data_IF_449872816402
#
_entry.id   IF_449872816402
#
_cell.length_a   1.000
_cell.length_b   1.000
_cell.length_c   1.000
_cell.angle_alpha   90.00
_cell.angle_beta   90.00
_cell.angle_gamma   90.00
#
_symmetry.space_group_name_H-M   'P 1'
#
loop_
_entity.id
_entity.type
_entity.pdbx_description
1 polymer ?
#
# COMPACT_ATOMS: atom_id res chain seq x y z
N UNK A 1 13.72 6.33 2.77
CA UNK A 1 12.57 5.72 2.64
C UNK A 1 12.51 4.59 2.84
N UNK A 2 11.32 3.77 3.72
CA UNK A 2 11.01 2.14 3.96
C UNK A 2 11.13 1.73 2.77
N UNK A 3 10.53 2.19 1.94
CA UNK A 3 10.26 1.50 0.38
C UNK A 3 12.07 1.31 -0.38
N UNK A 4 12.81 1.70 0.09
CA UNK A 4 14.26 1.33 -0.19
C UNK A 4 14.87 0.23 0.20
N UNK A 5 14.66 -0.44 1.36
CA UNK A 5 15.31 -1.27 2.45
C UNK A 5 14.55 -2.90 1.64
N UNK A 6 13.56 -2.65 0.89
CA UNK A 6 12.87 -3.90 0.20
C UNK A 6 14.08 -4.50 -0.99
N UNK A 7 14.94 -3.79 -1.50
CA UNK A 7 16.02 -3.93 -2.57
C UNK A 7 17.39 -3.67 -2.22
N UNK A 8 18.35 -4.91 -2.24
CA UNK A 8 19.66 -5.02 -2.29
C UNK A 8 20.65 -3.72 -3.00
N UNK A 9 21.33 -3.22 -2.74
CA UNK A 9 21.81 -2.14 -2.77
C UNK A 9 23.26 -2.75 -3.26
N UNK A 10 22.97 -2.99 -4.96
CA UNK A 10 24.16 -3.67 -5.82
C UNK A 10 24.23 -2.42 -7.00
N UNK A 11 24.16 -1.39 -6.10
CA UNK A 11 24.45 -0.01 -7.51
C UNK A 11 24.00 -0.26 -8.80
N UNK A 12 22.55 -0.93 -9.10
CA UNK A 12 21.75 -1.03 -10.17
C UNK A 12 20.59 -0.11 -10.53
N UNK A 13 20.07 0.64 -9.40
CA UNK A 13 19.23 1.38 -9.03
C UNK A 13 19.10 2.25 -7.69
N UNK A 14 18.21 3.28 -8.15
CA UNK A 14 18.50 4.30 -6.85
C UNK A 14 16.80 4.41 -6.93
N UNK A 15 16.19 4.93 -5.74
CA UNK A 15 14.68 4.88 -5.39
C UNK A 15 15.10 6.44 -4.29
N UNK A 16 13.91 6.89 -4.96
CA UNK A 16 13.18 8.03 -4.23
C UNK A 16 12.01 8.14 -3.65
N UNK A 17 11.35 8.18 -2.54
CA UNK A 17 10.11 8.75 -2.45
C UNK A 17 9.68 10.60 -1.95
N UNK A 18 8.87 11.08 -2.40
CA UNK A 18 8.34 11.66 -2.15
C UNK A 18 7.09 12.09 -1.52
N UNK A 19 6.89 12.18 -0.38
CA UNK A 19 5.43 12.31 0.53
C UNK A 19 4.94 13.81 0.90
N UNK A 20 6.18 14.54 0.41
CA UNK A 20 6.06 16.14 0.99
C UNK A 20 6.59 17.16 -0.16
N UNK A 21 6.37 18.19 -0.48
CA UNK A 21 7.36 19.57 -0.88
C UNK A 21 8.38 19.76 0.12
N UNK A 22 9.51 19.80 -0.25
CA UNK A 22 10.96 20.62 -0.36
C UNK A 22 10.84 21.27 1.11
N UNK A 23 9.96 22.57 1.31
CA UNK A 23 9.89 22.80 2.75
C UNK A 23 8.77 22.50 3.78
N UNK A 24 8.00 21.45 3.46
CA UNK A 24 8.07 20.55 4.23
C UNK A 24 8.35 19.01 4.66
N UNK A 25 8.83 18.94 3.90
CA UNK A 25 9.76 17.58 4.15
C UNK A 25 10.94 17.48 5.42
N UNK A 26 9.97 17.54 6.26
CA UNK A 26 10.62 17.71 8.01
C UNK A 26 10.18 16.23 9.34
N UNK A 27 10.65 16.19 10.12
CA UNK A 27 10.42 14.66 11.08
C UNK A 27 8.88 14.52 11.27
N UNK A 28 7.93 16.21 11.28
CA UNK A 28 6.92 16.06 12.26
C UNK A 28 5.92 15.37 11.79
N UNK A 29 6.01 16.01 9.64
CA UNK A 29 5.62 15.55 8.43
C UNK A 29 5.07 14.10 8.22
N UNK A 30 6.88 13.31 8.45
CA UNK A 30 6.99 12.50 8.37
C UNK A 30 6.41 11.69 9.24
N UNK A 31 6.20 11.66 10.32
CA UNK A 31 5.49 11.56 11.69
C UNK A 31 4.39 11.12 11.58
N UNK A 32 3.50 12.47 11.01
CA UNK A 32 1.95 12.66 10.77
C UNK A 32 2.09 11.33 9.61
N UNK A 33 2.63 10.98 8.80
CA UNK A 33 2.00 9.98 7.50
C UNK A 33 2.21 8.86 8.26
N UNK A 34 3.36 8.47 9.35
CA UNK A 34 3.30 7.51 10.13
C UNK A 34 1.85 7.09 11.15
N UNK A 35 1.78 8.10 11.40
CA UNK A 35 0.71 8.34 12.49
C UNK A 35 -0.57 7.52 11.56
N UNK A 36 -0.93 8.44 10.45
CA UNK A 36 -1.95 8.04 9.59
C UNK A 36 -1.89 6.66 9.23
N UNK A 37 -0.86 5.64 9.07
CA UNK A 37 -1.03 4.64 8.84
C UNK A 37 -1.23 3.85 9.91
N UNK A 38 -0.27 3.76 11.29
CA UNK A 38 -1.39 3.30 12.74
C UNK A 38 -2.51 3.47 13.11
N UNK A 39 -3.40 4.45 12.48
CA UNK A 39 -4.60 4.68 12.81
C UNK A 39 -5.26 4.05 11.89
N UNK A 40 -5.21 3.90 10.43
CA UNK A 40 -5.80 2.35 9.72
C UNK A 40 -5.76 1.66 10.19
N UNK A 41 -4.74 1.17 11.01
CA UNK A 41 -4.90 -0.06 11.58
C UNK A 41 -6.16 0.34 12.77
N UNK A 42 -5.92 1.05 13.15
CA UNK A 42 -7.35 1.02 14.39
C UNK A 42 -8.22 1.08 14.07
N UNK A 43 -8.48 2.23 12.63
CA UNK A 43 -9.85 2.42 12.16
C UNK A 43 -10.44 1.31 11.51
N UNK A 44 -9.55 0.06 11.01
CA UNK A 44 -10.03 -0.86 11.34
C UNK A 44 -10.60 -2.04 12.02
N UNK A 45 -10.48 -1.93 13.68
CA UNK A 45 -10.89 -2.37 15.08
C UNK A 45 -12.42 -1.76 14.54
N UNK A 46 -13.25 -3.22 14.68
CA UNK A 46 -14.79 -3.03 14.66
C UNK A 46 -15.24 -2.48 13.54
N UNK A 47 -15.01 -2.06 12.46
CA UNK A 47 -15.30 -2.00 10.58
C UNK A 47 -15.02 -3.60 9.78
N UNK A 48 -15.84 -3.59 8.85
CA UNK A 48 -15.76 -4.86 8.36
C UNK A 48 -14.88 -4.43 7.08
N UNK A 49 -13.88 -4.03 7.48
CA UNK A 49 -12.58 -3.94 6.11
C UNK A 49 -12.05 -4.84 5.81
N UNK A 50 -11.37 -5.58 6.84
CA UNK A 50 -10.63 -7.52 5.81
C UNK A 50 -11.15 -7.88 7.55
N UNK A 51 -10.80 -9.55 7.09
CA UNK A 51 -10.79 -10.33 8.56
C UNK A 51 -10.23 -9.52 10.08
N UNK A 52 -10.71 -10.10 11.23
CA UNK A 52 -10.19 -9.39 12.45
C UNK A 52 -8.97 -10.31 12.99
N UNK A 53 -8.00 -8.97 13.27
CA UNK A 53 -6.83 -9.86 13.72
C UNK A 53 -6.91 -10.78 14.98
N UNK A 54 -8.09 -10.50 15.78
CA UNK A 54 -8.63 -10.96 16.71
C UNK A 54 -9.52 -12.47 16.65
N UNK A 55 -9.78 -11.90 15.65
CA UNK A 55 -10.83 -13.39 15.78
C UNK A 55 -10.66 -14.66 14.59
N UNK A 56 -9.56 -15.52 15.64
CA UNK A 56 -8.96 -16.39 14.61
C UNK A 56 -10.16 -17.89 14.84
N UNK A 57 -10.78 -17.41 16.00
CA UNK A 57 -11.99 -18.57 16.15
C UNK A 57 -12.84 -18.79 14.93
N UNK A 58 -13.10 -18.00 13.95
CA UNK A 58 -13.78 -18.20 12.87
C UNK A 58 -13.89 -18.38 11.72
N UNK A 59 -12.85 -19.35 11.30
CA UNK A 59 -12.76 -20.22 9.95
C UNK A 59 -14.34 -20.06 9.49
N UNK A 60 -14.45 -19.14 8.82
CA UNK A 60 -16.14 -19.04 8.43
C UNK A 60 -16.98 -18.07 8.21
N UNK A 61 -16.42 -16.92 9.33
CA UNK A 61 -17.10 -15.50 8.80
C UNK A 61 -17.04 -14.62 7.83
N UNK A 62 -18.08 -14.92 6.79
CA UNK A 62 -17.86 -14.78 5.52
C UNK A 62 -17.34 -13.01 5.02
N UNK A 63 -15.95 -14.02 4.66
CA UNK A 63 -15.21 -13.08 4.09
C UNK A 63 -15.78 -12.10 2.85
N UNK A 64 -16.54 -12.92 2.22
CA UNK A 64 -17.44 -12.44 1.54
C UNK A 64 -18.24 -10.67 1.69
N UNK A 65 -18.46 -10.53 2.98
CA UNK A 65 -19.11 -9.10 3.52
C UNK A 65 -17.56 -8.15 3.98
N UNK A 66 -16.63 -8.51 3.83
CA UNK A 66 -15.55 -7.59 3.81
C UNK A 66 -15.47 -6.43 2.88
N UNK A 67 -15.73 -5.46 3.05
CA UNK A 67 -15.75 -4.06 2.10
C UNK A 67 -14.73 -3.77 1.51
N UNK A 68 -13.22 -4.22 2.28
CA UNK A 68 -11.77 -3.90 1.63
C UNK A 68 -10.80 -4.97 1.01
N UNK A 69 -10.79 -6.36 1.62
CA UNK A 69 -10.46 -7.02 1.96
C UNK A 69 -10.46 -7.92 0.37
N UNK A 70 -11.59 -8.42 -0.14
CA UNK A 70 -11.98 -9.22 -1.48
C UNK A 70 -11.73 -8.08 -2.59
N UNK A 71 -10.91 -7.08 -2.56
CA UNK A 71 -10.53 -5.91 -3.66
C UNK A 71 -9.45 -6.58 -4.06
N UNK A 72 -8.18 -7.27 -3.09
CA UNK A 72 -6.71 -7.55 -3.71
C UNK A 72 -6.55 -8.75 -2.82
N UNK A 73 -7.27 -9.66 -1.85
CA UNK A 73 -7.00 -10.77 -1.17
C UNK A 73 -8.63 -11.83 -1.57
N UNK A 74 -7.28 -13.04 -1.05
CA UNK A 74 -8.74 -14.00 -0.53
C UNK A 74 -7.79 -15.03 0.22
N UNK A 75 -8.50 -16.00 0.80
CA UNK A 75 -8.53 -16.98 1.48
C UNK A 75 -8.38 -17.92 0.28
N UNK A 76 -7.08 -18.74 0.44
CA UNK A 76 -7.16 -20.20 -0.19
C UNK A 76 -7.64 -21.15 1.06
N UNK A 77 -7.77 -22.14 0.50
CA UNK A 77 -8.92 -23.52 1.17
C UNK A 77 -7.89 -23.89 2.57
N UNK A 78 -6.91 -23.75 2.50
CA UNK A 78 -5.93 -23.69 4.23
C UNK A 78 -5.73 -22.29 4.81
N UNK A 79 -6.85 -21.33 4.73
CA UNK A 79 -7.23 -20.36 5.68
C UNK A 79 -5.62 -19.34 5.02
N UNK A 80 -4.65 -19.52 4.25
CA UNK A 80 -3.64 -18.43 4.53
C UNK A 80 -4.19 -17.07 2.90
N UNK A 81 -3.82 -15.61 3.18
CA UNK A 81 -3.79 -14.87 2.69
C UNK A 81 -3.35 -14.96 1.30
N UNK A 82 -4.13 -14.73 0.00
CA UNK A 82 -3.26 -14.63 -1.17
C UNK A 82 -3.88 -13.84 -1.80
N UNK A 83 -3.43 -12.81 -2.77
CA UNK A 83 -3.41 -11.74 -3.47
C UNK A 83 -4.09 -12.39 -4.70
N UNK A 84 -4.71 -11.38 -5.27
CA UNK A 84 -5.82 -11.73 -6.52
C UNK A 84 -4.90 -11.14 -8.01
N UNK A 85 -3.63 -10.58 -7.11
CA UNK A 85 -2.04 -10.24 -8.29
C UNK A 85 -1.32 -10.94 -8.27
N UNK A 86 -1.27 -11.89 -7.79
CA UNK A 86 0.31 -13.01 -7.99
C UNK A 86 0.58 -13.13 -9.37
N UNK A 87 -0.46 -13.49 -10.72
CA UNK A 87 0.24 -13.33 -11.41
C UNK A 87 0.39 -12.40 -12.41
N UNK A 88 0.02 -10.76 -11.82
CA UNK A 88 0.27 -10.06 -12.04
C UNK A 88 1.41 -9.30 -11.69
N UNK A 89 1.65 -9.65 -10.24
CA UNK A 89 3.12 -9.58 -9.65
C UNK A 89 3.35 -10.10 -8.65
N UNK A 90 4.16 -10.99 -9.47
CA UNK A 90 4.62 -12.29 -8.89
C UNK A 90 5.62 -11.86 -7.60
N UNK A 91 6.46 -10.50 -8.17
CA UNK A 91 7.73 -10.08 -7.83
C UNK A 91 7.10 -10.03 -5.47
N UNK A 92 5.73 -9.66 -5.65
CA UNK A 92 5.04 -9.52 -4.18
C UNK A 92 5.17 -10.39 -3.31
N UNK A 93 5.54 -11.90 -3.40
CA UNK A 93 6.55 -12.66 -2.28
C UNK A 93 7.80 -12.53 -1.82
N UNK A 94 8.22 -11.80 -2.33
CA UNK A 94 9.83 -11.37 -2.15
C UNK A 94 9.93 -9.93 -1.21
N UNK A 95 8.80 -9.32 -1.35
CA UNK A 95 8.61 -7.82 -1.14
C UNK A 95 8.94 -8.35 0.81
N UNK A 96 10.00 -7.58 1.04
CA UNK A 96 9.99 -7.55 2.49
C UNK A 96 10.90 -6.52 3.10
N UNK A 97 10.09 -5.87 3.97
CA UNK A 97 10.15 -4.67 4.62
C UNK A 97 11.42 -5.12 6.36
N UNK A 98 11.19 -6.32 6.03
CA UNK A 98 12.33 -6.53 7.28
C UNK A 98 13.50 -7.68 7.13
N UNK A 99 14.04 -7.78 7.82
CA UNK A 99 14.88 -9.09 7.30
C UNK A 99 16.21 -8.93 6.18
N UNK A 100 16.28 -9.87 5.47
CA UNK A 100 17.29 -9.58 4.09
C UNK A 100 16.45 -9.04 2.99
N UNK A 101 16.71 -7.99 2.25
CA UNK A 101 16.28 -7.59 0.93
C UNK A 101 16.57 -8.52 0.09
N UNK A 102 15.70 -9.18 -0.73
CA UNK A 102 15.95 -10.14 -2.03
C UNK A 102 15.75 -9.92 -3.12
N UNK A 103 15.40 -8.55 -3.48
CA UNK A 103 15.01 -7.95 -4.98
C UNK A 103 16.33 -7.45 -5.08
N UNK A 104 16.69 -7.28 -6.48
CA UNK A 104 18.00 -5.84 -6.79
C UNK A 104 17.42 -5.23 -6.93
N UNK A 105 18.43 -3.99 -6.80
CA UNK A 105 17.91 -2.83 -7.01
C UNK A 105 17.58 -2.64 -8.57
N UNK A 106 18.56 -3.30 -9.41
CA UNK A 106 18.19 -3.27 -10.55
C UNK A 106 16.51 -3.67 -11.40
N UNK A 107 16.37 -4.37 -10.40
CA UNK A 107 15.08 -5.00 -10.57
C UNK A 107 13.23 -3.75 -10.10
N UNK A 108 14.21 -2.56 -9.64
CA UNK A 108 12.99 -1.85 -8.80
C UNK A 108 12.19 -1.21 -9.48
N UNK A 109 12.41 -0.58 -11.45
CA UNK A 109 11.35 -0.40 -12.17
C UNK A 109 10.81 -1.31 -12.50
N UNK A 110 11.08 -2.49 -12.51
CA UNK A 110 9.69 -3.56 -13.21
C UNK A 110 8.63 -3.99 -11.99
N UNK A 111 9.36 -3.94 -10.94
CA UNK A 111 8.72 -4.15 -9.85
C UNK A 111 7.71 -3.41 -9.36
N UNK A 112 8.15 -2.05 -9.62
CA UNK A 112 7.29 -0.45 -9.73
C UNK A 112 6.10 -0.62 -11.02
N UNK A 113 6.81 -1.01 -12.26
CA UNK A 113 5.69 -1.27 -13.05
C UNK A 113 4.40 -2.20 -12.81
N UNK A 114 4.84 -3.43 -12.27
CA UNK A 114 4.14 -4.21 -12.22
C UNK A 114 2.60 -4.33 -10.83
N UNK A 115 3.71 -2.97 -9.47
CA UNK A 115 2.97 -2.66 -8.79
C UNK A 115 1.39 -1.83 -9.31
N UNK A 116 2.12 -1.08 -10.75
CA UNK A 116 1.13 -0.08 -11.31
C UNK A 116 0.05 -0.61 -12.18
N UNK A 117 -0.24 -2.47 -12.08
CA UNK A 117 -1.12 -2.85 -12.81
C UNK A 117 -1.98 -3.42 -11.57
N UNK A 118 -1.57 -3.28 -10.09
CA UNK A 118 -2.51 -3.51 -9.31
C UNK A 118 -3.26 -2.80 -8.51
N UNK A 119 -3.90 -3.12 -7.58
CA UNK A 119 -4.69 -1.82 -6.67
C UNK A 119 -4.09 -1.63 -5.64
N UNK A 120 -2.49 -2.35 -5.20
CA UNK A 120 -1.77 -1.93 -4.03
C UNK A 120 -1.28 -0.28 -4.48
N UNK A 121 -1.55 0.32 -3.30
CA UNK A 121 -1.28 2.22 -3.20
C UNK A 121 0.10 2.26 -2.87
N UNK A 122 1.04 1.22 -2.47
CA UNK A 122 2.37 1.61 -2.13
C UNK A 122 2.77 -0.20 -2.16
N UNK A 123 4.54 -0.49 -2.16
CA UNK A 123 4.96 -1.47 -2.01
C UNK A 123 4.31 -2.23 -0.69
N UNK A 124 4.01 -1.15 0.24
CA UNK A 124 4.36 -2.00 1.51
C UNK A 124 2.40 -2.50 1.70
N UNK A 125 1.37 -2.24 1.24
CA UNK A 125 0.35 -2.09 0.93
C UNK A 125 0.03 -3.51 0.28
N UNK A 126 1.19 -3.72 -0.57
CA UNK A 126 1.30 -5.30 -0.96
C UNK A 126 1.80 -6.65 -0.10
N UNK A 127 1.70 -6.46 1.31
CA UNK A 127 2.88 -7.13 2.11
C UNK A 127 1.76 -7.97 2.57
N UNK A 128 0.35 -7.40 2.77
CA UNK A 128 -0.84 -8.37 3.42
C UNK A 128 -2.12 -7.69 3.64
N UNK A 129 -2.87 -8.64 3.76
CA UNK A 129 -4.56 -7.75 3.84
C UNK A 129 -4.91 -6.46 4.94
N UNK A 130 -3.87 -6.63 6.28
CA UNK A 130 -3.95 -5.65 7.55
C UNK A 130 -2.78 -3.83 6.88
N UNK A 131 -1.87 -4.73 6.26
CA UNK A 131 -0.70 -3.68 6.11
C UNK A 131 -1.89 -2.77 4.45
N UNK A 132 -2.37 -3.61 3.32
CA UNK A 132 -3.15 -2.70 2.46
C UNK A 132 -4.14 -1.69 2.82
N UNK A 133 -5.19 -2.28 3.29
CA UNK A 133 -5.85 -1.19 4.04
C UNK A 133 -5.40 -0.21 5.12
N UNK A 134 -4.24 -0.69 6.16
CA UNK A 134 -3.80 0.47 6.78
C UNK A 134 -2.70 1.85 5.90
N UNK A 135 -2.08 1.36 4.76
CA UNK A 135 -1.46 1.94 3.72
C UNK A 135 -2.15 2.65 2.74
N UNK A 136 -3.28 2.13 2.18
CA UNK A 136 -4.55 2.72 1.58
C UNK A 136 -5.07 3.72 3.05
N UNK A 137 -5.43 3.64 3.72
CA UNK A 137 -6.07 4.37 4.56
C UNK A 137 -5.22 5.81 4.52
N UNK A 138 -4.11 5.75 4.97
CA UNK A 138 -2.79 6.55 5.12
C UNK A 138 -2.86 7.43 4.17
N UNK A 139 -2.61 6.85 2.55
CA UNK A 139 -2.42 7.29 1.27
C UNK A 139 -2.95 7.95 0.82
N UNK A 140 -4.91 7.34 0.95
CA UNK A 140 -6.15 8.27 0.56
C UNK A 140 -6.01 9.55 1.67
N UNK A 141 -5.42 9.79 3.22
CA UNK A 141 -5.87 10.60 3.76
C UNK A 141 -4.76 11.59 3.15
N UNK A 142 -3.46 11.41 3.50
CA UNK A 142 -2.33 11.91 2.94
C UNK A 142 -2.58 12.38 1.11
N UNK A 143 -2.61 11.94 0.66
CA UNK A 143 -3.03 12.53 -1.03
C UNK A 143 -3.91 12.89 -1.54
N UNK A 144 -4.75 11.96 -0.90
CA UNK A 144 -6.52 12.49 -1.65
C UNK A 144 -6.98 13.74 -1.00
N UNK A 145 -7.25 13.57 0.51
CA UNK A 145 -7.53 14.91 1.55
C UNK A 145 -6.96 15.96 1.36
N UNK A 146 -5.46 15.45 2.09
CA UNK A 146 -5.10 16.75 2.58
C UNK A 146 -4.10 17.53 1.30
N UNK A 147 -4.18 16.30 -0.06
CA UNK A 147 -3.39 16.84 -1.33
C UNK A 147 -1.50 16.85 -1.53
N UNK A 148 -0.89 15.83 -0.53
CA UNK A 148 -0.33 15.68 -0.45
C UNK A 148 0.90 15.33 -1.63
N UNK A 149 1.81 15.40 -2.18
CA UNK A 149 2.26 14.41 -2.82
C UNK A 149 2.81 13.31 -2.36
N UNK A 150 2.48 11.83 -3.34
CA UNK A 150 3.35 10.11 -2.93
C UNK A 150 3.14 10.62 -4.18
N UNK A 151 4.79 10.23 -4.57
CA UNK A 151 5.67 9.53 -5.80
C UNK A 151 6.48 8.62 -5.36
N UNK A 152 7.45 7.67 -6.27
CA UNK A 152 8.11 7.20 -6.21
C UNK A 152 9.23 7.27 -7.87
N UNK A 153 10.46 7.67 -7.18
CA UNK A 153 10.83 7.95 -8.94
C UNK A 153 12.36 7.41 -8.60
N UNK A 154 12.59 6.13 -9.65
CA UNK A 154 12.94 5.18 -10.14
C UNK A 154 14.49 5.75 -11.03
N UNK A 155 16.03 5.70 -10.45
CA UNK A 155 16.72 6.03 -11.37
C UNK A 155 17.55 5.07 -11.16
N UNK A 156 18.23 4.61 -12.58
CA UNK A 156 19.63 3.83 -13.11
C UNK A 156 20.02 4.29 -14.04
N UNK A 157 21.49 4.01 -13.91
CA UNK A 157 22.74 4.93 -14.07
C UNK A 157 22.86 6.05 -14.53
N UNK A 158 21.92 7.10 -13.54
CA UNK A 158 21.66 8.32 -13.53
C UNK A 158 20.33 8.85 -14.38
N UNK A 159 20.01 8.16 -14.94
CA UNK A 159 18.39 8.73 -15.70
C UNK A 159 17.12 8.41 -14.86
N UNK A 160 16.03 9.00 -14.93
CA UNK A 160 14.79 8.51 -14.23
C UNK A 160 14.19 7.53 -15.41
N UNK A 161 14.25 6.48 -14.91
CA UNK A 161 13.50 5.21 -15.77
C UNK A 161 12.65 4.94 -16.06
N UNK A 162 11.55 4.96 -14.13
CA UNK A 162 10.22 5.00 -14.26
C UNK A 162 9.86 6.29 -12.70
N UNK A 163 8.39 6.46 -12.90
CA UNK A 163 7.42 7.32 -11.77
C UNK A 163 6.66 6.53 -11.61
N UNK A 164 6.27 6.39 -9.92
CA UNK A 164 5.02 5.88 -9.80
C UNK A 164 4.54 6.52 -8.91
N UNK A 165 3.17 7.00 -9.08
CA UNK A 165 2.29 8.33 -8.67
C UNK A 165 1.37 7.61 -8.25
N UNK A 166 0.44 8.21 -7.05
CA UNK A 166 -0.70 8.07 -6.58
C UNK A 166 -1.66 7.62 -7.36
N UNK A 167 -2.45 6.62 -7.02
CA UNK A 167 -3.34 5.77 -7.98
C UNK A 167 -4.60 6.37 -7.59
N UNK A 168 -5.32 7.01 -6.41
CA UNK A 168 -6.32 7.35 -6.08
C UNK A 168 -7.58 8.40 -7.32
N UNK A 169 -6.61 9.04 -8.13
CA UNK A 169 -7.33 9.18 -9.23
C UNK A 169 -7.44 8.85 -10.70
N UNK A 170 -7.07 6.82 -10.27
CA UNK A 170 -6.71 6.06 -11.67
C UNK A 170 -7.45 4.94 -11.27
N UNK A 171 -8.38 4.29 -12.77
CA UNK A 171 -8.98 3.30 -12.59
C UNK A 171 -8.40 1.86 -11.52
N UNK A 172 -7.11 2.14 -11.68
CA UNK A 172 -7.08 0.59 -10.56
C UNK A 172 -7.52 0.90 -9.20
N UNK A 173 -7.30 1.86 -8.23
CA UNK A 173 -7.91 2.36 -7.08
C UNK A 173 -9.10 2.56 -6.92
N UNK A 174 -10.11 2.44 -7.88
CA UNK A 174 -11.16 3.15 -8.22
C UNK A 174 -12.26 2.24 -7.20
N UNK A 175 -12.12 1.09 -6.64
CA UNK A 175 -12.79 0.53 -5.93
C UNK A 175 -12.92 0.55 -4.35
N UNK A 176 -11.28 0.29 -4.19
CA UNK A 176 -10.57 1.23 -2.69
C UNK A 176 -11.06 1.97 -2.39
N UNK A 177 -11.12 3.16 -3.14
CA UNK A 177 -11.92 4.82 -2.99
C UNK A 177 -13.26 4.51 -2.54
N UNK A 178 -14.00 3.88 -3.29
CA UNK A 178 -15.43 4.16 -2.85
C UNK A 178 -15.44 3.68 -1.63
N UNK A 179 -14.56 2.44 -0.85
CA UNK A 179 -14.98 2.30 0.07
C UNK A 179 -14.68 3.21 1.08
N UNK A 180 -13.49 3.81 0.91
CA UNK A 180 -12.93 4.97 1.50
C UNK A 180 -13.82 6.23 1.55
N UNK A 181 -14.24 6.65 0.58
CA UNK A 181 -15.32 7.53 0.46
C UNK A 181 -16.56 7.71 0.99
N UNK A 182 -17.48 6.16 0.71
CA UNK A 182 -18.20 5.95 1.88
C UNK A 182 -18.00 5.99 3.18
N UNK A 183 -16.79 5.73 4.01
CA UNK A 183 -16.69 5.13 5.17
C UNK A 183 -16.48 6.86 5.86
N UNK A 184 -16.08 7.79 5.28
CA UNK A 184 -15.80 9.60 5.27
C UNK A 184 -16.74 10.03 5.27
N UNK A 185 -17.80 9.66 4.30
CA UNK A 185 -18.99 10.12 4.37
C UNK A 185 -19.89 9.96 5.91
N UNK A 186 -19.63 9.22 6.72
CA UNK A 186 -20.22 9.04 7.93
C UNK A 186 -20.19 10.73 9.06
N UNK A 187 -19.34 10.85 8.54
CA UNK A 187 -18.50 12.13 9.57
C UNK A 187 -18.42 13.76 8.85
N UNK A 188 -18.78 13.41 7.70
CA UNK A 188 -19.20 14.88 6.90
C UNK A 188 -20.74 15.63 7.18
N UNK A 189 -20.83 16.19 8.09
CA UNK A 189 -21.77 16.97 8.48
C UNK A 189 -22.30 17.56 7.42
N UNK A 190 -23.96 17.27 7.15
CA UNK A 190 -24.38 17.92 6.23
C UNK A 190 -24.21 19.21 6.14
#
# INVERSE_FOLDING_TARGET
AKERTVFRDDGGGRLQVTLEEKSSDNSQNAIQFILLHEFGHVVSIGERFHPDWLDEAKPGGAIEDDLFYPLSWRKTKDALDVSLFEDVFPERREVRFYGEARLKSSQMAEVYRRLARTNFVSLYAATGPFEDFAESFALYVHSRLMKKPYRVEITQGGREVFTYESCWDQPRCAAKQAVLDRWFSRFSRP
#
